data_IF_053549411379
#
_entry.id   IF_053549411379
#
_cell.length_a   1.000
_cell.length_b   1.000
_cell.length_c   1.000
_cell.angle_alpha   90.00
_cell.angle_beta   90.00
_cell.angle_gamma   90.00
#
_symmetry.space_group_name_H-M   'P 1'
#
loop_
_entity.id
_entity.type
_entity.pdbx_description
1 polymer ?
#
# COMPACT_ATOMS: atom_id res chain seq x y z
N UNK A 1 19.16 -4.37 -25.45
CA UNK A 1 19.50 -3.06 -24.77
C UNK A 1 18.90 -3.72 -23.17
N UNK A 2 19.30 -3.48 -22.03
CA UNK A 2 18.90 -4.03 -20.76
C UNK A 2 17.84 -2.94 -20.27
N UNK A 3 16.54 -3.55 -20.20
CA UNK A 3 15.34 -2.92 -19.82
C UNK A 3 15.75 -2.44 -18.22
N UNK A 4 15.58 -0.81 -18.06
CA UNK A 4 15.88 -0.50 -17.10
C UNK A 4 14.08 -0.72 -16.18
N UNK A 5 14.68 -1.30 -15.22
CA UNK A 5 13.48 -2.16 -14.36
C UNK A 5 12.97 -1.01 -13.51
N UNK A 6 11.61 -0.41 -13.56
CA UNK A 6 10.90 0.40 -12.68
C UNK A 6 11.26 -0.11 -10.86
N UNK A 7 11.51 0.39 -10.32
CA UNK A 7 11.04 0.62 -9.01
C UNK A 7 9.88 0.77 -8.06
N UNK A 8 9.74 0.13 -7.46
CA UNK A 8 8.34 -0.07 -6.66
C UNK A 8 7.56 1.30 -6.40
N UNK A 9 8.67 2.15 -6.31
CA UNK A 9 8.07 3.39 -5.84
C UNK A 9 7.58 4.36 -7.45
N UNK A 10 8.28 3.98 -8.23
CA UNK A 10 7.87 4.09 -9.39
C UNK A 10 6.58 4.38 -9.75
N UNK A 11 6.32 2.70 -9.65
CA UNK A 11 4.95 2.15 -10.17
C UNK A 11 3.67 2.58 -9.35
N UNK A 12 3.96 2.65 -8.37
CA UNK A 12 3.02 3.39 -6.85
C UNK A 12 2.95 4.94 -7.92
N UNK A 13 3.77 5.54 -7.60
CA UNK A 13 3.87 7.15 -8.14
C UNK A 13 2.85 7.09 -9.71
N UNK A 14 3.21 5.88 -10.73
CA UNK A 14 2.22 6.09 -11.89
C UNK A 14 1.12 6.04 -11.87
N UNK A 15 0.59 4.74 -10.52
CA UNK A 15 -0.99 4.17 -9.95
C UNK A 15 -1.10 5.70 -10.04
N UNK A 16 -0.91 6.20 -8.97
CA UNK A 16 -1.54 7.15 -8.48
C UNK A 16 -2.00 8.17 -9.66
N UNK A 17 -0.52 8.66 -9.85
CA UNK A 17 -1.21 9.53 -10.84
C UNK A 17 -2.05 9.33 -12.40
N UNK A 18 -2.17 8.06 -12.73
CA UNK A 18 -3.20 7.46 -13.52
C UNK A 18 -4.51 7.60 -12.60
N UNK A 19 -4.92 7.17 -11.11
CA UNK A 19 -6.05 7.01 -10.60
C UNK A 19 -6.36 8.14 -10.30
N UNK A 20 -5.66 9.77 -10.41
CA UNK A 20 -6.34 10.88 -10.01
C UNK A 20 -6.73 11.28 -11.39
N UNK A 21 -6.02 11.18 -12.26
CA UNK A 21 -6.43 11.40 -14.17
C UNK A 21 -8.17 11.19 -14.43
N UNK A 22 -7.90 9.51 -13.95
CA UNK A 22 -8.85 8.44 -14.80
C UNK A 22 -10.37 9.26 -13.80
N UNK A 23 -10.11 9.05 -12.35
CA UNK A 23 -11.28 9.49 -11.42
C UNK A 23 -11.02 10.77 -10.82
N UNK A 24 -11.45 11.81 -11.63
CA UNK A 24 -11.19 12.91 -11.34
C UNK A 24 -12.32 13.34 -9.61
N UNK A 25 -13.44 12.95 -9.98
CA UNK A 25 -13.89 13.02 -8.37
C UNK A 25 -13.97 12.16 -6.94
N UNK A 26 -13.10 11.17 -7.66
CA UNK A 26 -12.50 10.78 -5.99
C UNK A 26 -11.22 10.73 -5.90
N UNK A 27 -10.32 11.56 -7.04
CA UNK A 27 -9.16 11.55 -6.78
C UNK A 27 -8.16 11.44 -5.93
N UNK A 28 -8.28 11.73 -4.96
CA UNK A 28 -7.75 11.90 -3.51
C UNK A 28 -8.20 10.53 -2.46
N UNK A 29 -9.13 10.07 -2.74
CA UNK A 29 -9.74 8.59 -1.93
C UNK A 29 -8.68 7.78 -2.34
N UNK A 30 -7.72 8.17 -3.29
CA UNK A 30 -6.33 6.54 -3.16
C UNK A 30 -5.17 7.63 -2.62
N UNK A 31 -4.56 7.02 -1.50
CA UNK A 31 -3.46 7.83 -1.10
C UNK A 31 -2.77 6.77 -0.49
N UNK A 32 -1.33 7.23 -0.42
CA UNK A 32 -0.33 6.20 0.18
C UNK A 32 -0.51 6.43 2.24
N UNK A 33 -0.09 5.54 2.43
CA UNK A 33 0.28 5.10 3.72
C UNK A 33 1.95 5.23 3.81
N UNK A 34 2.80 6.22 4.64
CA UNK A 34 3.58 6.27 4.81
C UNK A 34 4.24 5.39 6.10
N UNK A 35 3.80 4.13 5.80
CA UNK A 35 4.28 3.48 6.94
C UNK A 35 5.68 3.13 7.28
N UNK A 36 6.83 3.41 6.63
CA UNK A 36 8.29 3.57 6.49
C UNK A 36 8.41 4.38 7.96
N UNK A 37 9.44 3.71 9.23
CA UNK A 37 10.35 4.39 9.95
C UNK A 37 11.67 4.47 9.51
N UNK A 38 12.07 5.59 9.58
CA UNK A 38 13.62 5.91 9.20
C UNK A 38 14.07 6.60 10.33
N UNK A 39 14.82 5.61 10.80
CA UNK A 39 15.46 5.58 12.40
C UNK A 39 16.83 6.37 12.04
N UNK A 40 17.18 7.44 13.50
CA UNK A 40 18.36 8.42 13.38
C UNK A 40 19.40 7.64 14.44
N UNK A 41 20.39 7.88 14.56
CA UNK A 41 21.43 7.65 15.56
C UNK A 41 21.50 5.97 16.42
N UNK A 42 22.48 6.33 17.61
CA UNK A 42 22.88 4.96 18.21
C UNK A 42 21.43 4.23 18.18
N UNK A 43 22.02 3.02 18.56
CA UNK A 43 21.19 1.79 19.41
C UNK A 43 19.99 2.07 19.99
N UNK A 44 20.44 3.16 21.17
CA UNK A 44 19.32 3.91 21.77
C UNK A 44 18.67 4.43 21.53
N UNK A 45 19.17 5.63 21.34
CA UNK A 45 17.93 6.66 19.90
C UNK A 45 17.51 5.85 19.36
N UNK A 46 17.40 5.18 18.61
CA UNK A 46 16.59 4.28 17.50
C UNK A 46 15.44 3.26 18.10
N UNK A 47 16.09 2.69 19.26
CA UNK A 47 15.02 2.18 20.39
C UNK A 47 13.51 2.46 20.89
N UNK A 48 14.19 4.05 21.15
CA UNK A 48 13.01 4.94 21.74
C UNK A 48 12.02 5.69 20.58
N UNK A 49 12.60 6.12 19.73
CA UNK A 49 12.23 6.50 18.66
C UNK A 49 11.19 5.68 18.00
N UNK A 50 11.10 4.26 18.09
CA UNK A 50 10.80 2.73 17.36
C UNK A 50 9.49 3.21 18.79
N UNK A 51 9.97 2.85 20.36
CA UNK A 51 8.79 2.75 21.00
C UNK A 51 8.12 3.84 21.39
N UNK A 52 8.53 5.14 20.63
CA UNK A 52 7.23 6.35 20.93
C UNK A 52 6.38 6.02 19.62
N UNK A 53 6.98 5.57 18.71
CA UNK A 53 5.70 5.30 17.15
C UNK A 53 5.05 4.29 17.43
N UNK A 54 6.02 3.03 17.86
CA UNK A 54 4.63 2.19 18.44
C UNK A 54 3.54 2.53 19.25
N UNK A 55 3.75 3.39 20.39
CA UNK A 55 2.78 3.85 21.54
C UNK A 55 1.86 5.31 20.72
N UNK A 56 2.14 5.70 19.64
CA UNK A 56 1.63 6.56 18.50
C UNK A 56 0.21 5.76 17.77
N UNK A 57 0.95 4.00 17.66
CA UNK A 57 -0.04 3.72 17.11
C UNK A 57 0.55 3.11 15.56
N UNK A 58 2.09 2.81 15.81
CA UNK A 58 2.34 2.30 14.50
C UNK A 58 2.65 1.16 14.35
N UNK A 59 2.14 0.35 13.18
CA UNK A 59 2.12 -0.68 13.13
C UNK A 59 2.84 -1.68 11.89
N UNK A 60 3.76 -2.26 12.03
CA UNK A 60 4.25 -2.83 11.08
C UNK A 60 3.79 -3.46 10.04
N UNK A 61 3.86 -3.10 8.57
CA UNK A 61 3.49 -3.82 7.51
C UNK A 61 2.55 -3.42 7.16
N UNK A 62 2.11 -2.40 7.55
CA UNK A 62 0.21 -1.74 6.54
C UNK A 62 0.47 -1.59 5.38
N UNK A 63 -0.33 -2.05 4.31
CA UNK A 63 -0.33 -1.55 3.25
C UNK A 63 0.15 -0.13 2.54
N UNK A 64 1.05 -0.04 1.68
CA UNK A 64 1.63 1.07 1.28
C UNK A 64 0.49 2.05 0.16
N UNK A 65 -0.93 1.45 -0.18
CA UNK A 65 -2.13 2.26 -0.29
C UNK A 65 -2.98 1.77 -0.11
N UNK A 66 -4.08 2.96 0.04
CA UNK A 66 -5.63 2.74 0.43
C UNK A 66 -6.44 3.64 -0.42
N UNK A 67 -7.35 2.74 -0.85
CA UNK A 67 -8.94 3.69 -1.27
C UNK A 67 -9.73 3.44 -0.86
N UNK A 68 -9.90 4.81 -0.56
CA UNK A 68 -10.86 5.41 0.66
C UNK A 68 -12.57 5.49 -0.04
N UNK A 69 -12.96 4.42 -1.15
CA UNK A 69 -14.59 3.68 -1.45
C UNK A 69 -14.68 2.44 -1.19
N UNK A 70 -15.85 2.73 -0.77
CA UNK A 70 -16.86 1.15 -0.36
C UNK A 70 -17.14 0.76 -1.25
N UNK A 71 -17.71 0.00 -1.86
CA UNK A 71 -18.39 -1.02 -2.95
C UNK A 71 -19.21 -1.83 -2.39
N UNK A 72 -19.95 -2.87 -2.70
CA UNK A 72 -20.91 -3.26 -2.40
C UNK A 72 -20.81 -5.17 -1.40
N UNK A 73 -19.21 -5.27 -1.33
CA UNK A 73 -19.02 -6.45 -0.41
C UNK A 73 -18.11 -5.68 0.11
N UNK A 74 -17.12 -4.58 0.45
CA UNK A 74 -16.07 -4.38 0.88
C UNK A 74 -16.52 -2.63 1.59
N UNK A 75 -15.52 -2.34 2.82
CA UNK A 75 -15.59 -0.92 3.58
C UNK A 75 -14.47 -0.25 2.50
N UNK A 76 -13.55 -0.56 1.83
CA UNK A 76 -12.31 0.05 0.86
C UNK A 76 -11.65 -0.90 0.31
N UNK A 77 -10.19 -0.67 0.04
CA UNK A 77 -9.11 -1.30 -0.92
C UNK A 77 -7.84 -1.14 -0.29
N UNK A 78 -7.41 -1.60 0.35
CA UNK A 78 -5.81 -1.66 1.08
C UNK A 78 -4.85 -2.53 -0.39
N UNK A 79 -3.78 -1.69 -0.95
CA UNK A 79 -2.82 -2.74 -1.80
C UNK A 79 -1.50 -2.39 -1.55
N UNK A 80 -0.79 -3.77 -1.13
CA UNK A 80 0.39 -3.68 -1.43
C UNK A 80 1.09 -3.70 -2.53
N UNK A 81 2.08 -3.13 -2.86
CA UNK A 81 2.83 -2.36 -4.09
C UNK A 81 3.82 -3.77 -3.40
N UNK A 82 3.96 -4.10 -5.05
CA UNK A 82 5.47 -4.90 -5.09
C UNK A 82 5.98 -4.77 -6.37
N UNK A 83 7.26 -5.00 -6.62
CA UNK A 83 7.80 -4.55 -8.05
C UNK A 83 7.37 -6.03 -9.09
N UNK A 84 7.25 -5.27 -10.45
CA UNK A 84 6.18 -6.11 -11.31
C UNK A 84 7.01 -7.56 -11.39
N UNK A 85 8.37 -7.66 -11.28
CA UNK A 85 8.82 -9.07 -11.00
C UNK A 85 10.33 -8.99 -9.91
N UNK A 86 10.05 -10.13 -9.16
CA UNK A 86 10.85 -10.29 -7.78
C UNK A 86 10.05 -9.30 -6.86
N UNK A 87 10.57 -9.00 -5.55
CA UNK A 87 9.59 -8.68 -4.34
C UNK A 87 9.16 -10.23 -3.48
N UNK A 88 9.34 -9.98 -2.12
CA UNK A 88 8.44 -10.98 -1.06
C UNK A 88 8.05 -10.36 -0.25
N UNK A 89 6.67 -10.78 -0.20
CA UNK A 89 5.66 -10.18 1.13
C UNK A 89 6.45 -10.73 2.58
N UNK A 90 6.73 -9.40 3.50
CA UNK A 90 7.05 -10.30 4.84
C UNK A 90 5.93 -10.39 5.14
N UNK A 91 5.98 -11.00 6.90
CA UNK A 91 5.63 -11.53 7.44
C UNK A 91 4.31 -10.51 8.21
N UNK A 92 5.15 -9.85 8.49
CA UNK A 92 3.88 -8.24 8.83
C UNK A 92 3.05 -7.81 8.01
N UNK A 93 3.54 -8.07 6.35
CA UNK A 93 2.57 -7.52 6.01
C UNK A 93 1.85 -8.67 5.15
N UNK A 94 1.68 -9.58 5.00
CA UNK A 94 1.14 -11.00 5.32
C UNK A 94 -0.63 -10.72 6.48
N UNK A 95 0.49 -10.36 7.76
CA UNK A 95 -0.33 -10.43 8.62
C UNK A 95 -1.26 -9.27 8.94
N UNK A 96 -1.03 -8.10 8.28
CA UNK A 96 -1.89 -6.77 8.29
C UNK A 96 -3.00 -7.51 6.82
N UNK A 97 -2.15 -7.70 6.20
CA UNK A 97 -3.25 -8.07 4.74
C UNK A 97 -4.45 -9.20 5.06
N UNK A 98 -3.96 -10.02 6.24
CA UNK A 98 -5.47 -10.84 6.66
C UNK A 98 -6.30 -10.42 7.75
N UNK A 99 -5.91 -9.12 8.52
CA UNK A 99 -6.59 -9.05 9.79
C UNK A 99 -7.33 -7.91 8.63
N UNK A 100 -6.81 -7.14 7.80
CA UNK A 100 -7.55 -5.74 7.04
C UNK A 100 -8.94 -7.01 6.33
N UNK A 101 -8.56 -7.99 5.82
CA UNK A 101 -9.84 -9.07 5.27
C UNK A 101 -10.94 -9.48 5.89
N UNK A 102 -10.28 -9.31 7.35
CA UNK A 102 -11.01 -10.36 8.42
C UNK A 102 -12.07 -8.95 8.76
N UNK A 103 -12.02 -7.96 8.63
CA UNK A 103 -12.48 -6.78 8.88
C UNK A 103 -13.47 -6.48 7.78
N UNK A 104 -13.68 -6.95 7.03
CA UNK A 104 -14.43 -6.75 5.78
C UNK A 104 -13.50 -5.79 4.89
N UNK A 105 -12.14 -5.56 4.88
CA UNK A 105 -11.55 -4.73 3.61
C UNK A 105 -11.33 -5.76 2.40
N UNK A 106 -11.21 -5.48 1.09
CA UNK A 106 -10.62 -5.97 -0.12
C UNK A 106 -9.17 -5.76 0.62
N UNK A 107 -8.10 -6.53 0.76
CA UNK A 107 -6.46 -6.42 0.94
C UNK A 107 -5.71 -7.49 -0.27
N UNK A 108 -5.09 -6.89 -1.18
CA UNK A 108 -4.32 -7.46 -1.97
C UNK A 108 -2.63 -7.29 -1.88
N UNK A 109 -2.38 -8.34 -2.37
CA UNK A 109 -0.53 -7.54 -3.30
C UNK A 109 -0.39 -7.24 -4.27
N UNK A 110 -0.43 -6.27 -5.17
CA UNK A 110 -0.17 -5.98 -6.68
C UNK A 110 1.42 -6.06 -6.89
N UNK A 111 1.75 -6.72 -8.04
CA UNK A 111 3.39 -6.73 -8.78
C UNK A 111 2.89 -5.63 -9.66
N UNK A 112 3.40 -4.33 -9.34
CA UNK A 112 3.58 -3.21 -10.73
C UNK A 112 2.42 -2.97 -10.74
N UNK A 113 2.54 -1.47 -11.80
CA UNK A 113 1.46 -0.78 -12.00
C UNK A 113 0.40 -1.84 -12.84
N UNK A 114 0.40 -2.01 -14.09
CA UNK A 114 -0.76 -3.21 -14.50
C UNK A 114 -1.61 -3.72 -13.70
N UNK A 115 -1.06 -4.50 -12.64
CA UNK A 115 -1.45 -5.30 -12.04
C UNK A 115 -2.97 -4.34 -11.02
N UNK A 116 -1.97 -3.30 -10.18
CA UNK A 116 -2.57 -2.71 -9.40
C UNK A 116 -3.84 -1.76 -9.91
N UNK A 117 -3.29 -1.55 -11.01
CA UNK A 117 -4.58 -0.72 -12.32
C UNK A 117 -5.59 -1.48 -12.09
N UNK A 118 -5.63 -2.83 -12.34
CA UNK A 118 -6.60 -3.47 -13.08
C UNK A 118 -7.44 -3.75 -11.83
N UNK A 119 -6.83 -4.67 -10.63
CA UNK A 119 -7.83 -4.24 -9.17
C UNK A 119 -8.82 -3.51 -8.91
N UNK A 120 -7.83 -1.93 -8.77
CA UNK A 120 -8.48 -0.79 -8.62
C UNK A 120 -9.52 -1.15 -9.74
N UNK A 121 -9.99 -0.98 -11.01
CA UNK A 121 -11.15 -1.08 -12.14
C UNK A 121 -12.12 -2.05 -11.52
N UNK A 122 -11.46 -3.83 -11.31
CA UNK A 122 -12.65 -4.25 -10.84
C UNK A 122 -13.05 -4.33 -9.82
N UNK A 123 -12.09 -3.63 -8.83
CA UNK A 123 -12.69 -3.13 -7.36
C UNK A 123 -13.84 -1.91 -7.55
N UNK A 124 -13.99 -0.96 -8.46
CA UNK A 124 -14.79 -0.09 -8.60
C UNK A 124 -16.27 -0.33 -9.55
N UNK A 125 -16.07 -1.55 -10.35
CA UNK A 125 -16.76 -1.86 -10.58
C UNK A 125 -18.35 -2.72 -9.79
N UNK A 126 -18.07 -3.08 -8.72
CA UNK A 126 -18.86 -3.97 -7.55
C UNK A 126 -18.78 -5.21 -7.70
#
# INVERSE_FOLDING_TARGET
MRKIRALEGDEQASLVKWFRLQYRPIAYCLFSIPNGSVLAGDRIKRAKQMARLKSEGFVNGVSDLFLMQPNSKYHGLFIEMKKASGGKVSDDQKEFLRKATEQGYQAVVCKGFEQAKHTIIEYLKG
#
